data_IF_118892243867
#
_entry.id   IF_118892243867
#
_cell.length_a   1.000
_cell.length_b   1.000
_cell.length_c   1.000
_cell.angle_alpha   90.00
_cell.angle_beta   90.00
_cell.angle_gamma   90.00
#
_symmetry.space_group_name_H-M   'P 1'
#
loop_
_entity.id
_entity.type
_entity.pdbx_description
1 polymer ?
#
# COMPACT_ATOMS: atom_id res chain seq x y z
N UNK A 1 -19.03 -25.96 -0.10
CA UNK A 1 -17.20 -25.55 0.20
C UNK A 1 -17.15 -25.50 -1.01
N UNK A 2 -16.67 -24.58 -1.96
CA UNK A 2 -15.97 -24.37 -3.35
C UNK A 2 -15.38 -22.87 -2.90
N UNK A 3 -13.84 -23.23 -3.26
CA UNK A 3 -12.74 -22.28 -3.62
C UNK A 3 -13.08 -21.32 -4.77
N UNK A 4 -13.72 -20.21 -4.44
CA UNK A 4 -13.41 -19.15 -5.33
C UNK A 4 -12.23 -18.88 -5.83
N UNK A 5 -11.80 -19.00 -7.02
CA UNK A 5 -10.45 -18.90 -8.28
C UNK A 5 -10.48 -17.71 -8.12
N UNK A 6 -9.27 -16.92 -6.86
CA UNK A 6 -9.05 -15.34 -7.12
C UNK A 6 -8.16 -15.16 -8.23
N UNK A 7 -8.07 -14.55 -9.28
CA UNK A 7 -7.22 -14.34 -10.12
C UNK A 7 -6.42 -12.73 -9.93
N UNK A 8 -4.74 -12.64 -9.59
CA UNK A 8 -4.27 -11.65 -8.99
C UNK A 8 -3.61 -11.33 -10.37
N UNK A 9 -3.51 -10.34 -11.48
CA UNK A 9 -2.69 -9.65 -12.23
C UNK A 9 -2.01 -8.56 -11.19
N UNK A 10 -0.90 -8.79 -11.43
CA UNK A 10 0.22 -7.86 -10.50
C UNK A 10 1.36 -7.12 -11.79
N UNK A 11 1.53 -5.88 -11.84
CA UNK A 11 2.42 -4.60 -12.94
C UNK A 11 2.85 -4.17 -11.88
N UNK A 12 4.57 -4.46 -11.40
CA UNK A 12 5.56 -4.15 -10.83
C UNK A 12 6.47 -3.09 -12.12
N UNK A 13 6.01 -1.58 -11.77
CA UNK A 13 7.65 -1.05 -12.42
C UNK A 13 8.84 -0.91 -11.67
N UNK A 14 9.39 -1.37 -12.37
CA UNK A 14 11.11 -1.29 -11.83
C UNK A 14 11.86 -0.69 -12.32
N UNK A 15 12.14 0.18 -12.01
CA UNK A 15 13.50 0.86 -12.49
C UNK A 15 14.88 0.58 -11.75
N UNK A 16 15.68 0.10 -13.05
CA UNK A 16 16.88 -0.37 -12.12
C UNK A 16 17.90 1.29 -12.70
N UNK A 17 18.18 1.82 -11.40
CA UNK A 17 18.87 2.83 -11.60
C UNK A 17 20.46 2.31 -11.05
N UNK A 18 21.56 1.93 -12.18
CA UNK A 18 22.75 1.88 -10.97
C UNK A 18 24.01 3.24 -10.93
N UNK A 19 23.76 3.38 -10.16
CA UNK A 19 24.21 4.34 -8.98
C UNK A 19 24.81 3.97 -8.04
N UNK A 20 26.14 4.10 -7.69
CA UNK A 20 27.00 3.68 -7.04
C UNK A 20 26.50 3.77 -5.21
N UNK A 21 26.47 2.70 -4.31
CA UNK A 21 26.38 2.45 -2.95
C UNK A 21 25.14 3.45 -2.19
N UNK A 22 24.18 2.28 -2.40
CA UNK A 22 23.22 2.59 -0.97
C UNK A 22 23.07 1.52 -0.16
N UNK A 23 23.62 1.55 1.09
CA UNK A 23 23.61 0.43 2.02
C UNK A 23 22.24 1.42 3.28
N UNK A 24 21.17 1.29 3.18
CA UNK A 24 20.47 0.66 4.11
C UNK A 24 19.28 -0.59 3.61
N UNK A 25 19.55 -1.81 4.54
CA UNK A 25 18.72 -3.09 4.21
C UNK A 25 17.53 -2.64 5.52
N UNK A 26 16.26 -3.27 5.07
CA UNK A 26 15.20 -3.44 5.94
C UNK A 26 14.03 -2.36 6.04
N UNK A 27 12.97 -2.12 5.72
CA UNK A 27 11.82 -3.21 5.54
C UNK A 27 11.36 -3.07 4.26
N UNK A 28 10.84 -4.53 3.78
CA UNK A 28 10.13 -4.87 2.63
C UNK A 28 8.67 -5.22 2.76
N UNK A 29 7.89 -4.03 2.58
CA UNK A 29 6.69 -4.57 3.18
C UNK A 29 5.08 -4.76 2.07
N UNK A 30 4.45 -5.93 2.04
CA UNK A 30 3.67 -6.27 1.69
C UNK A 30 2.87 -7.45 2.04
N UNK A 31 2.60 -7.35 2.88
CA UNK A 31 1.65 -8.59 3.81
C UNK A 31 2.40 -9.81 3.87
N UNK A 32 1.57 -11.15 4.69
CA UNK A 32 2.43 -12.17 5.47
C UNK A 32 2.70 -12.71 4.57
N UNK A 33 2.31 -12.93 2.85
CA UNK A 33 3.04 -13.71 2.01
C UNK A 33 3.89 -13.06 0.94
N UNK A 34 4.35 -11.73 0.85
CA UNK A 34 4.80 -11.48 -0.27
C UNK A 34 5.64 -10.60 -0.34
N UNK A 35 7.14 -10.96 -0.87
CA UNK A 35 8.55 -9.93 -0.71
C UNK A 35 8.86 -9.24 -1.95
N UNK A 36 8.55 -8.14 -1.82
CA UNK A 36 9.62 -6.94 -3.47
C UNK A 36 10.35 -7.19 -3.04
N UNK A 37 11.35 -7.73 -4.43
CA UNK A 37 12.89 -7.46 -4.01
C UNK A 37 13.35 -6.19 -5.25
N UNK A 38 14.45 -5.53 -4.73
CA UNK A 38 14.56 -3.97 -5.55
C UNK A 38 14.32 -2.46 -5.06
N UNK A 39 14.31 -1.47 -5.48
CA UNK A 39 13.92 -0.06 -5.68
C UNK A 39 12.07 -0.13 -5.84
N UNK A 40 11.64 -0.33 -5.51
CA UNK A 40 10.04 -0.55 -6.14
C UNK A 40 9.35 1.20 -5.46
N UNK A 41 8.84 1.32 -6.28
CA UNK A 41 8.47 3.02 -6.00
C UNK A 41 6.88 2.84 -6.13
N UNK A 42 6.12 1.76 -6.99
CA UNK A 42 4.52 1.50 -6.31
C UNK A 42 4.77 0.68 -7.08
N UNK A 43 3.09 -0.21 -6.56
CA UNK A 43 2.48 -1.57 -6.81
C UNK A 43 1.17 -1.21 -7.08
N UNK A 44 0.45 -1.64 -7.95
CA UNK A 44 -0.88 -1.29 -8.29
C UNK A 44 -1.45 -3.23 -8.94
N UNK A 45 -2.34 -3.35 -8.00
CA UNK A 45 -3.36 -4.26 -8.05
C UNK A 45 -4.47 -4.39 -8.47
N UNK A 46 -5.05 -5.03 -9.67
CA UNK A 46 -6.31 -5.53 -9.69
C UNK A 46 -6.65 -6.53 -9.36
N UNK A 47 -8.20 -6.37 -8.91
CA UNK A 47 -8.88 -7.78 -8.31
C UNK A 47 -9.72 -7.49 -9.57
N UNK A 48 -10.46 -8.88 -10.16
CA UNK A 48 -11.35 -8.72 -10.62
C UNK A 48 -12.51 -9.37 -9.87
N UNK A 49 -13.40 -8.99 -9.64
CA UNK A 49 -14.91 -9.93 -9.33
C UNK A 49 -16.01 -10.15 -10.30
N UNK A 50 -15.62 -11.44 -10.18
CA UNK A 50 -16.32 -12.82 -11.38
C UNK A 50 -17.66 -12.92 -10.45
N UNK A 51 -18.88 -11.85 -10.65
CA UNK A 51 -20.21 -12.08 -9.92
C UNK A 51 -20.90 -12.59 -11.02
N UNK A 52 -21.39 -14.32 -11.30
CA UNK A 52 -22.61 -14.76 -12.06
C UNK A 52 -23.11 -13.78 -13.35
N UNK A 53 -21.95 -13.68 -14.43
CA UNK A 53 -21.87 -13.35 -15.56
C UNK A 53 -22.45 -11.95 -15.39
N UNK A 54 -22.46 -11.31 -14.83
CA UNK A 54 -22.64 -9.57 -14.73
C UNK A 54 -21.82 -8.75 -14.27
N UNK A 55 -20.87 -8.37 -15.78
CA UNK A 55 -19.78 -7.36 -15.72
C UNK A 55 -18.39 -7.29 -14.97
N UNK A 56 -17.24 -7.20 -15.39
CA UNK A 56 -16.30 -7.34 -15.16
C UNK A 56 -16.11 -6.04 -14.02
N UNK A 57 -16.41 -6.26 -12.79
CA UNK A 57 -16.23 -4.92 -11.76
C UNK A 57 -14.19 -5.49 -11.26
N UNK A 58 -14.12 -4.42 -11.39
CA UNK A 58 -11.87 -4.45 -10.87
C UNK A 58 -12.06 -3.43 -9.56
N UNK A 59 -11.80 -4.08 -8.67
CA UNK A 59 -11.20 -3.20 -7.64
C UNK A 59 -9.54 -2.98 -7.61
N UNK A 60 -9.26 -1.61 -7.84
CA UNK A 60 -7.95 -1.41 -8.29
C UNK A 60 -7.12 -0.71 -6.68
N UNK A 61 -6.27 -1.16 -6.08
CA UNK A 61 -5.16 -0.67 -5.07
C UNK A 61 -4.34 -0.34 -5.25
N UNK A 62 -3.72 1.13 -5.48
CA UNK A 62 -2.20 1.04 -5.47
C UNK A 62 -1.25 1.42 -4.21
N UNK A 63 -0.42 1.25 -4.48
CA UNK A 63 0.65 1.38 -2.71
C UNK A 63 1.75 1.78 -3.12
N UNK A 64 2.19 2.85 -3.09
CA UNK A 64 3.75 3.82 -2.66
C UNK A 64 4.17 3.89 -2.24
N UNK A 65 5.85 3.63 -1.97
CA UNK A 65 7.04 3.27 -1.22
C UNK A 65 7.64 4.44 -1.32
N UNK A 66 8.27 4.70 -0.20
CA UNK A 66 9.69 5.62 0.16
C UNK A 66 10.90 4.83 -0.63
N UNK A 67 11.64 5.48 -0.35
CA UNK A 67 13.26 4.56 -0.38
C UNK A 67 13.84 3.35 0.56
N UNK A 68 12.89 3.32 1.64
CA UNK A 68 12.91 2.35 2.57
C UNK A 68 12.47 0.98 2.12
N UNK A 69 11.56 1.10 1.39
CA UNK A 69 10.81 0.13 0.92
C UNK A 69 9.48 0.38 1.83
N UNK A 70 9.35 1.11 2.90
CA UNK A 70 7.95 1.45 3.78
C UNK A 70 6.56 2.20 2.74
N UNK A 71 5.63 1.74 2.79
CA UNK A 71 4.35 2.30 2.37
C UNK A 71 4.08 3.52 3.05
N UNK A 72 4.11 4.93 2.05
CA UNK A 72 3.82 6.34 2.16
C UNK A 72 2.60 6.90 1.94
N UNK A 73 1.91 5.66 0.90
CA UNK A 73 0.52 6.40 0.69
C UNK A 73 0.20 4.56 -0.01
N UNK A 74 -1.48 4.50 0.38
CA UNK A 74 -1.91 3.48 -0.09
C UNK A 74 -3.52 3.96 -0.92
N UNK A 75 -4.06 3.64 -1.92
CA UNK A 75 -5.59 4.22 -2.89
C UNK A 75 -6.26 3.32 -3.01
N UNK A 76 -6.96 3.41 -3.17
CA UNK A 76 -8.21 2.21 -4.16
C UNK A 76 -9.58 2.66 -4.32
N UNK A 77 -9.93 1.90 -4.84
CA UNK A 77 -11.47 1.83 -5.56
C UNK A 77 -12.01 0.92 -5.25
N UNK A 78 -13.42 0.65 -4.97
CA UNK A 78 -14.13 -0.57 -5.06
C UNK A 78 -15.05 -0.48 -6.46
N UNK A 79 -14.77 -2.21 -6.77
CA UNK A 79 -15.55 -2.28 -8.40
C UNK A 79 -15.90 -1.40 -8.83
N UNK A 80 -15.41 -0.78 -9.83
CA UNK A 80 -15.43 0.48 -10.57
C UNK A 80 -16.39 1.62 -10.52
N UNK A 81 -16.64 1.78 -8.91
CA UNK A 81 -17.10 2.93 -8.41
C UNK A 81 -16.65 3.88 -8.38
N UNK A 82 -16.59 5.24 -8.55
CA UNK A 82 -15.28 6.44 -8.21
C UNK A 82 -15.47 6.72 -6.92
N UNK A 83 -15.90 5.73 -5.51
CA UNK A 83 -15.60 5.92 -4.16
C UNK A 83 -13.55 5.40 -4.14
N UNK A 84 -13.03 6.50 -3.92
CA UNK A 84 -11.68 6.64 -3.27
C UNK A 84 -11.56 6.53 -1.93
N UNK A 85 -10.38 6.14 -1.84
CA UNK A 85 -10.05 5.93 -0.13
C UNK A 85 -8.68 6.18 -0.69
N UNK A 86 -7.80 6.91 0.36
CA UNK A 86 -6.90 7.12 0.01
C UNK A 86 -5.93 7.54 1.68
N UNK A 87 -4.75 6.66 1.97
CA UNK A 87 -4.38 6.93 3.05
C UNK A 87 -2.77 7.39 2.87
N UNK A 88 -2.20 8.01 3.83
CA UNK A 88 -0.91 8.55 3.73
C UNK A 88 -0.35 8.25 5.13
N UNK A 89 1.26 7.87 5.44
CA UNK A 89 1.67 7.34 6.29
C UNK A 89 3.33 8.02 6.36
N UNK A 90 3.77 8.54 7.77
CA UNK A 90 5.16 9.34 7.55
C UNK A 90 5.46 8.56 8.97
N UNK A 91 7.11 8.55 8.61
CA UNK A 91 7.72 7.50 9.85
C UNK A 91 8.47 8.77 9.93
N UNK A 92 9.46 8.29 11.31
CA UNK A 92 10.64 8.96 11.94
C UNK A 92 12.01 8.07 10.85
N UNK A 93 13.50 8.61 11.62
CA UNK A 93 14.52 8.34 11.33
C UNK A 93 14.30 6.76 11.40
N UNK A 94 13.51 6.05 12.32
CA UNK A 94 13.80 4.92 12.66
C UNK A 94 13.14 3.43 12.47
N UNK A 95 12.16 4.17 11.28
CA UNK A 95 11.12 3.44 10.76
C UNK A 95 9.69 3.32 11.50
N UNK A 96 9.43 4.08 12.54
CA UNK A 96 7.65 4.43 13.48
C UNK A 96 7.05 5.06 12.80
N UNK A 97 6.04 4.75 12.52
CA UNK A 97 4.88 5.39 11.35
C UNK A 97 4.71 6.42 12.85
N UNK A 98 5.20 8.02 12.35
CA UNK A 98 4.73 9.06 13.47
C UNK A 98 3.32 9.74 13.27
N UNK A 99 2.77 9.50 11.66
CA UNK A 99 1.82 9.86 10.90
C UNK A 99 0.65 8.98 10.48
N UNK A 100 -0.31 8.88 10.40
CA UNK A 100 -1.65 8.44 9.36
C UNK A 100 -2.50 9.08 9.18
N UNK A 101 -3.04 9.48 8.23
CA UNK A 101 -3.88 10.08 7.34
C UNK A 101 -4.79 9.29 6.50
N UNK A 102 -5.81 9.20 6.68
CA UNK A 102 -7.40 8.05 6.23
C UNK A 102 -8.25 9.22 5.63
N UNK A 103 -8.48 9.16 4.19
CA UNK A 103 -9.42 10.03 3.86
C UNK A 103 -10.31 8.99 2.44
N UNK A 104 -11.84 9.14 3.01
CA UNK A 104 -12.87 8.79 2.11
C UNK A 104 -13.26 9.58 1.29
N UNK A 105 -13.76 9.85 0.22
CA UNK A 105 -14.17 10.66 -1.04
C UNK A 105 -15.80 10.53 -0.72
N UNK A 106 -16.40 9.47 -0.48
CA UNK A 106 -17.61 8.62 -0.50
C UNK A 106 -18.02 9.15 0.79
N UNK A 107 -17.61 9.51 2.08
CA UNK A 107 -18.02 9.76 3.17
C UNK A 107 -17.61 11.41 3.73
N UNK A 108 -17.09 11.65 2.99
CA UNK A 108 -16.21 13.17 2.96
C UNK A 108 -15.14 13.23 4.41
N UNK A 109 -14.78 11.67 4.86
CA UNK A 109 -14.24 11.80 6.19
C UNK A 109 -12.69 11.57 6.34
N UNK A 110 -12.18 12.77 6.79
CA UNK A 110 -10.61 12.29 7.18
C UNK A 110 -10.64 12.19 8.53
N UNK A 111 -10.06 11.03 8.77
CA UNK A 111 -9.36 10.66 9.93
C UNK A 111 -7.83 11.04 10.27
N UNK A 112 -7.15 11.71 10.99
CA UNK A 112 -5.86 12.01 10.91
C UNK A 112 -5.17 11.49 12.51
N UNK A 113 -4.37 10.78 12.74
CA UNK A 113 -3.62 10.06 14.07
C UNK A 113 -2.46 10.52 14.15
N UNK A 114 -1.31 10.35 14.89
CA UNK A 114 -0.62 11.15 15.37
C UNK A 114 0.05 9.94 16.66
N UNK A 115 1.28 9.83 16.37
CA UNK A 115 2.02 8.23 17.12
C UNK A 115 3.15 9.05 17.82
N UNK A 116 3.13 9.15 19.41
CA UNK A 116 4.68 9.28 19.84
C UNK A 116 5.12 8.31 20.57
N UNK A 117 6.21 8.34 20.61
CA UNK A 117 6.85 6.65 21.04
C UNK A 117 7.87 7.38 21.98
N UNK A 118 8.13 6.29 23.02
CA UNK A 118 8.79 6.09 24.27
C UNK A 118 10.45 5.87 23.56
N UNK A 119 11.65 5.94 23.93
CA UNK A 119 12.61 5.41 24.03
C UNK A 119 12.75 3.56 23.56
N UNK A 120 12.15 3.34 23.97
CA UNK A 120 11.82 1.67 23.87
C UNK A 120 11.13 1.24 22.09
N UNK A 121 10.73 2.83 21.58
CA UNK A 121 9.52 2.61 20.24
C UNK A 121 8.39 1.97 20.72
N UNK A 122 7.77 2.24 22.01
CA UNK A 122 6.18 1.89 22.49
C UNK A 122 5.62 3.02 22.46
N UNK A 123 4.46 3.18 21.59
CA UNK A 123 3.34 4.17 21.61
C UNK A 123 2.99 4.61 22.78
N UNK A 124 2.90 5.74 23.47
CA UNK A 124 2.43 6.78 24.58
C UNK A 124 1.43 7.56 24.08
#
# INVERSE_FOLDING_TARGET
>A
MNSKNLFVSLFAIAFVATGCASKVGDRQGWSQDWTLHGDVKSVTLTRYNMYDNVGEEASVITYDFNERGDVVKESGNDNGFPMIWENTYKYDSHGNMIESVQENSYSCSKIQNLYVYDSNGKVI
#
